data_IF_719983661778
#
_entry.id   IF_719983661778
#
_cell.length_a   1.000
_cell.length_b   1.000
_cell.length_c   1.000
_cell.angle_alpha   90.00
_cell.angle_beta   90.00
_cell.angle_gamma   90.00
#
_symmetry.space_group_name_H-M   'P 1'
#
loop_
_entity.id
_entity.type
_entity.pdbx_description
1 polymer ?
#
# COMPACT_ATOMS: atom_id res chain seq x y z
N UNK A 1 -13.13 13.89 -20.64
CA UNK A 1 -12.27 12.83 -20.85
C UNK A 1 -11.06 13.45 -22.07
N UNK A 2 -9.86 13.70 -21.76
CA UNK A 2 -8.64 14.65 -22.15
C UNK A 2 -8.21 13.41 -23.56
N UNK A 3 -8.07 14.49 -24.41
CA UNK A 3 -7.65 13.71 -25.96
C UNK A 3 -6.41 12.64 -25.69
N UNK A 4 -5.42 13.12 -24.15
CA UNK A 4 -4.40 12.61 -24.36
C UNK A 4 -4.57 10.93 -23.86
N UNK A 5 -5.81 10.85 -23.87
CA UNK A 5 -6.02 9.45 -22.64
C UNK A 5 -6.28 8.28 -24.29
N UNK A 6 -7.06 8.58 -25.66
CA UNK A 6 -7.28 8.26 -26.65
C UNK A 6 -6.27 7.19 -27.24
N UNK A 7 -4.98 7.61 -26.94
CA UNK A 7 -4.03 6.98 -27.40
C UNK A 7 -3.56 5.35 -27.10
N UNK A 8 -4.13 5.35 -25.71
CA UNK A 8 -3.45 4.42 -24.76
C UNK A 8 -4.33 3.47 -24.44
N UNK A 9 -5.75 3.51 -24.53
CA UNK A 9 -6.92 2.77 -24.38
C UNK A 9 -7.54 2.39 -26.07
N UNK A 10 -7.55 1.27 -26.27
CA UNK A 10 -8.52 0.90 -27.18
C UNK A 10 -9.35 1.44 -27.37
N UNK A 11 -10.10 1.69 -29.01
CA UNK A 11 -10.86 2.60 -29.13
C UNK A 11 -12.53 2.29 -28.65
N UNK A 12 -13.23 1.14 -27.96
CA UNK A 12 -14.03 1.29 -27.30
C UNK A 12 -13.66 1.13 -25.46
N UNK A 13 -12.79 1.20 -25.61
CA UNK A 13 -12.17 1.33 -23.88
C UNK A 13 -12.48 2.59 -23.24
N UNK A 14 -13.19 2.58 -21.92
CA UNK A 14 -13.46 3.54 -20.87
C UNK A 14 -12.81 3.62 -19.82
N UNK A 15 -12.37 4.24 -19.22
CA UNK A 15 -11.56 4.51 -17.76
C UNK A 15 -13.39 4.20 -17.27
N UNK A 16 -13.03 3.18 -15.64
CA UNK A 16 -14.48 3.33 -14.91
C UNK A 16 -14.47 3.21 -13.56
N UNK A 17 -13.15 3.45 -13.44
CA UNK A 17 -12.62 3.40 -11.75
C UNK A 17 -10.64 3.58 -11.74
N UNK A 18 -9.83 4.55 -10.89
CA UNK A 18 -8.40 4.79 -10.85
C UNK A 18 -8.41 4.64 -9.37
N UNK A 19 -7.64 3.74 -9.08
CA UNK A 19 -6.55 4.11 -8.08
C UNK A 19 -5.48 4.28 -8.16
N UNK A 20 -5.42 5.96 -7.49
CA UNK A 20 -3.86 7.22 -7.47
C UNK A 20 -4.45 8.08 -9.38
N UNK A 21 -5.47 8.35 -8.94
CA UNK A 21 -5.87 9.63 -10.03
C UNK A 21 -4.71 10.94 -9.94
N UNK A 22 -4.15 11.11 -8.76
CA UNK A 22 -3.04 12.05 -8.84
C UNK A 22 -1.90 11.50 -9.69
N UNK A 23 -1.59 10.24 -10.28
CA UNK A 23 -0.21 10.02 -11.25
C UNK A 23 -0.74 9.39 -12.34
N UNK A 24 -2.16 10.13 -12.54
CA UNK A 24 -2.48 9.36 -14.25
C UNK A 24 -1.53 10.29 -15.21
N UNK A 25 -1.25 11.43 -15.50
CA UNK A 25 0.10 11.35 -16.32
C UNK A 25 1.68 10.57 -16.51
N UNK A 26 1.46 10.39 -15.12
CA UNK A 26 2.63 9.47 -15.25
C UNK A 26 2.21 8.00 -15.51
N UNK A 27 1.16 7.87 -15.26
CA UNK A 27 0.92 6.54 -15.77
C UNK A 27 0.64 6.32 -17.26
N UNK A 28 0.38 7.32 -17.61
CA UNK A 28 -0.11 7.48 -19.22
C UNK A 28 1.45 7.42 -19.99
N UNK A 29 2.05 8.09 -19.57
CA UNK A 29 3.63 8.44 -19.65
C UNK A 29 4.49 6.78 -19.87
N UNK A 30 4.64 5.81 -18.72
CA UNK A 30 4.95 5.04 -18.35
C UNK A 30 5.90 5.59 -17.57
N UNK A 31 6.23 6.76 -17.33
CA UNK A 31 7.53 7.64 -16.47
C UNK A 31 7.24 7.97 -14.84
N UNK A 32 8.19 7.98 -14.75
CA UNK A 32 7.91 8.42 -13.30
C UNK A 32 7.05 8.33 -12.01
N UNK A 33 6.43 6.73 -12.19
CA UNK A 33 5.68 6.17 -11.40
C UNK A 33 6.51 5.61 -10.33
N UNK A 34 6.15 6.36 -8.93
CA UNK A 34 6.66 6.02 -7.48
C UNK A 34 5.88 4.96 -6.68
N UNK A 35 4.50 5.09 -7.11
CA UNK A 35 3.72 4.39 -6.38
C UNK A 35 2.81 3.26 -7.34
N UNK A 36 2.44 2.07 -6.88
CA UNK A 36 1.71 1.45 -7.94
C UNK A 36 0.29 2.11 -7.98
N UNK A 37 0.15 2.45 -9.53
CA UNK A 37 -1.26 3.01 -9.96
C UNK A 37 -2.21 1.64 -10.36
N UNK A 38 -3.10 1.65 -10.33
CA UNK A 38 -4.65 1.08 -10.68
C UNK A 38 -5.55 1.68 -12.04
N UNK A 39 -5.41 1.28 -13.17
CA UNK A 39 -6.68 1.76 -13.72
C UNK A 39 -7.65 0.93 -13.94
N UNK A 40 -9.13 1.08 -13.73
CA UNK A 40 -9.83 0.29 -14.22
C UNK A 40 -10.76 0.62 -15.48
N UNK A 41 -10.63 -0.29 -16.55
CA UNK A 41 -11.57 0.18 -17.97
C UNK A 41 -12.58 -1.02 -17.89
N UNK A 42 -13.32 -0.71 -19.12
CA UNK A 42 -15.13 -1.46 -19.23
C UNK A 42 -14.23 -2.98 -19.91
N UNK A 43 -12.91 -3.64 -20.07
CA UNK A 43 -12.66 -4.45 -20.71
C UNK A 43 -11.50 -4.96 -19.64
N UNK A 44 -10.26 -3.94 -19.36
CA UNK A 44 -8.67 -4.05 -18.59
C UNK A 44 -8.54 -3.52 -17.66
N UNK A 45 -7.94 -4.55 -16.56
CA UNK A 45 -7.39 -4.04 -15.44
C UNK A 45 -5.81 -3.54 -16.16
N UNK A 46 -5.33 -2.29 -15.45
CA UNK A 46 -4.31 -1.76 -15.63
C UNK A 46 -3.70 -2.11 -14.42
N UNK A 47 -1.94 -2.09 -13.95
CA UNK A 47 -1.21 -2.42 -13.02
C UNK A 47 -0.20 -1.74 -13.75
N UNK A 48 0.09 -0.46 -13.10
CA UNK A 48 1.70 -0.15 -13.53
C UNK A 48 2.43 0.67 -12.47
N UNK A 49 3.68 0.74 -12.08
CA UNK A 49 4.55 1.50 -10.96
C UNK A 49 5.43 0.39 -10.23
N UNK A 50 6.00 0.81 -9.01
CA UNK A 50 7.37 0.27 -8.51
C UNK A 50 7.02 -0.29 -7.19
N UNK A 51 6.84 -1.01 -6.76
CA UNK A 51 6.68 -1.95 -5.37
C UNK A 51 8.15 -2.41 -4.83
N UNK A 52 8.29 -2.08 -3.56
CA UNK A 52 9.07 -3.23 -2.72
C UNK A 52 8.86 -4.18 -2.14
N UNK A 53 8.74 -4.76 -2.88
CA UNK A 53 9.42 -6.50 -2.35
C UNK A 53 10.04 -6.73 -1.64
N UNK A 54 9.57 -7.43 -0.47
CA UNK A 54 10.27 -7.63 1.10
C UNK A 54 11.50 -8.28 0.81
N UNK A 55 12.60 -7.93 1.07
CA UNK A 55 14.25 -8.49 0.95
C UNK A 55 14.37 -8.56 -0.76
N UNK A 56 14.07 -8.17 -1.79
CA UNK A 56 14.46 -7.52 -2.76
C UNK A 56 14.37 -6.09 -3.73
N UNK A 57 15.26 -5.95 -4.23
CA UNK A 57 15.37 -4.75 -5.04
C UNK A 57 13.63 -4.24 -5.28
N UNK A 58 13.55 -3.26 -5.69
CA UNK A 58 12.48 -2.06 -5.90
C UNK A 58 12.40 -3.08 -7.79
N UNK A 59 10.89 -3.67 -7.49
CA UNK A 59 10.79 -4.20 -8.86
C UNK A 59 9.33 -3.36 -9.58
N UNK A 60 9.39 -2.86 -11.03
CA UNK A 60 8.68 -2.31 -11.65
C UNK A 60 7.47 -3.36 -12.15
N UNK A 61 6.01 -2.83 -12.02
CA UNK A 61 5.11 -3.24 -12.16
C UNK A 61 4.36 -2.92 -13.54
N UNK A 62 4.19 -3.67 -14.38
CA UNK A 62 3.51 -3.31 -16.00
C UNK A 62 2.47 -4.40 -16.00
N UNK A 63 1.10 -4.41 -15.82
CA UNK A 63 0.44 -5.44 -16.28
C UNK A 63 -0.69 -5.51 -16.67
N UNK A 64 -1.34 -6.06 -17.76
CA UNK A 64 -2.69 -5.60 -18.09
C UNK A 64 -3.80 -6.90 -18.19
N UNK A 65 -4.89 -7.09 -17.35
CA UNK A 65 -5.73 -8.22 -16.98
C UNK A 65 -6.60 -7.83 -17.62
N UNK A 66 -7.33 -8.84 -18.06
CA UNK A 66 -8.63 -8.38 -18.68
C UNK A 66 -9.92 -8.83 -17.81
N UNK A 67 -10.62 -7.99 -17.88
CA UNK A 67 -11.68 -8.18 -16.53
C UNK A 67 -12.23 -9.53 -16.94
N UNK A 68 -13.06 -9.78 -17.46
CA UNK A 68 -13.40 -11.24 -18.08
C UNK A 68 -12.57 -12.66 -17.30
N UNK A 69 -11.40 -12.03 -17.16
CA UNK A 69 -10.31 -13.49 -16.70
C UNK A 69 -10.37 -13.01 -15.05
N UNK A 70 -10.84 -12.26 -14.16
CA UNK A 70 -10.51 -12.38 -12.91
C UNK A 70 -11.73 -13.09 -12.49
N UNK A 71 -11.55 -13.44 -11.43
CA UNK A 71 -12.61 -14.05 -10.69
C UNK A 71 -13.53 -13.84 -9.87
N UNK A 72 -12.56 -12.81 -8.85
CA UNK A 72 -12.44 -12.53 -7.41
C UNK A 72 -11.90 -11.46 -7.03
N UNK A 73 -11.60 -10.54 -6.26
CA UNK A 73 -10.90 -9.44 -5.71
C UNK A 73 -11.01 -9.74 -3.73
N UNK A 74 -9.45 -9.59 -3.43
CA UNK A 74 -9.90 -9.63 -1.72
C UNK A 74 -8.96 -8.16 -1.53
N UNK A 75 -9.85 -7.78 -0.53
CA UNK A 75 -8.30 -6.99 0.43
C UNK A 75 -8.24 -7.09 1.83
N UNK A 76 -6.61 -7.12 1.90
CA UNK A 76 -6.06 -7.77 3.35
C UNK A 76 -5.06 -6.64 4.02
N UNK A 77 -5.77 -6.59 5.37
CA UNK A 77 -4.85 -5.20 6.07
C UNK A 77 -3.98 -6.38 7.08
N UNK A 78 -2.68 -6.08 7.14
CA UNK A 78 -1.71 -7.24 8.04
C UNK A 78 -1.89 -6.10 8.80
N UNK A 79 -2.35 -5.82 10.18
CA UNK A 79 -1.70 -5.18 11.16
C UNK A 79 -0.68 -5.53 12.17
N UNK A 80 0.16 -4.40 12.22
CA UNK A 80 1.55 -4.85 12.96
C UNK A 80 1.03 -4.58 14.30
N UNK A 81 -0.45 -4.40 14.98
CA UNK A 81 -0.65 -3.98 16.42
C UNK A 81 0.43 -4.64 17.39
N UNK A 82 0.63 -6.07 17.17
CA UNK A 82 1.39 -6.85 18.04
C UNK A 82 2.66 -6.29 18.34
N UNK A 83 3.31 -6.47 17.20
CA UNK A 83 5.11 -5.78 16.85
C UNK A 83 5.21 -4.30 17.67
N UNK A 84 4.33 -3.47 17.25
CA UNK A 84 3.98 -2.03 17.92
C UNK A 84 4.32 -2.15 19.15
N UNK A 85 2.95 -3.13 19.87
CA UNK A 85 3.05 -3.05 21.34
C UNK A 85 3.93 -3.83 22.44
N UNK A 86 4.41 -4.97 21.65
CA UNK A 86 6.13 -5.52 22.08
C UNK A 86 7.10 -4.12 22.00
N UNK A 87 7.32 -3.67 21.19
CA UNK A 87 8.25 -2.69 20.76
C UNK A 87 7.94 -1.42 21.83
N UNK A 88 6.81 -0.70 22.08
CA UNK A 88 6.49 0.16 23.14
C UNK A 88 6.48 -0.36 24.20
N UNK A 89 6.88 -1.84 24.94
CA UNK A 89 6.62 -2.41 25.79
C UNK A 89 8.52 -2.25 26.26
N UNK A 90 8.76 -2.96 25.43
CA UNK A 90 10.57 -2.97 25.17
C UNK A 90 11.12 -1.56 25.63
N UNK A 91 10.81 -0.44 25.03
CA UNK A 91 11.11 0.68 25.15
C UNK A 91 10.71 1.51 26.33
N UNK A 92 9.49 1.43 26.73
CA UNK A 92 8.98 1.67 28.56
C UNK A 92 10.24 0.99 29.49
N UNK A 93 10.29 -0.14 29.17
CA UNK A 93 10.68 -0.82 30.20
C UNK A 93 12.84 -0.52 30.21
N UNK A 94 12.64 -0.56 29.11
CA UNK A 94 14.02 0.31 28.87
C UNK A 94 14.29 2.08 29.65
N UNK A 95 13.55 2.50 29.25
CA UNK A 95 13.28 4.09 30.04
C UNK A 95 13.49 4.06 31.48
N UNK A 96 12.29 2.71 31.76
CA UNK A 96 12.23 3.04 33.51
C UNK A 96 13.86 2.37 33.84
N UNK A 97 14.61 1.03 33.48
CA UNK A 97 15.74 0.81 34.00
C UNK A 97 16.91 1.99 34.16
N UNK A 98 16.48 3.11 32.67
CA UNK A 98 18.15 4.04 32.67
C UNK A 98 17.35 5.04 33.66
N UNK A 99 15.71 5.68 33.77
CA UNK A 99 16.01 6.71 34.51
C UNK A 99 16.17 5.90 36.08
N UNK A 100 15.94 4.65 36.43
CA UNK A 100 16.29 4.44 38.06
C UNK A 100 17.75 4.16 38.07
N UNK A 101 18.60 4.27 37.35
CA UNK A 101 20.22 4.31 36.60
C UNK A 101 20.33 5.72 37.60
N UNK A 102 19.67 6.56 36.42
CA UNK A 102 20.39 7.92 36.39
C UNK A 102 19.99 8.56 38.41
N UNK A 103 18.53 7.78 38.94
CA UNK A 103 18.63 8.38 40.26
C UNK A 103 19.38 7.53 41.17
N UNK A 104 19.69 6.51 41.38
CA UNK A 104 20.44 5.48 42.11
C UNK A 104 22.27 6.08 42.03
N UNK A 105 22.63 6.48 40.44
CA UNK A 105 24.16 7.03 40.58
C UNK A 105 24.25 8.08 40.72
N UNK A 106 23.03 9.20 40.89
CA UNK A 106 22.80 10.68 40.68
C UNK A 106 24.12 11.32 39.38
N UNK A 107 24.12 10.51 38.37
CA UNK A 107 24.31 11.05 37.17
C UNK A 107 23.41 12.10 36.04
N UNK A 108 23.50 12.76 36.37
CA UNK A 108 22.58 13.52 35.33
C UNK A 108 23.59 13.19 33.79
N UNK A 109 24.27 13.23 34.03
CA UNK A 109 25.03 13.10 32.56
C UNK A 109 24.14 12.18 31.04
N UNK A 110 23.37 11.12 32.26
CA UNK A 110 22.74 10.23 31.32
C UNK A 110 21.13 10.65 31.23
N UNK A 111 21.01 12.08 31.35
CA UNK A 111 19.66 12.30 30.85
C UNK A 111 19.31 12.86 29.20
N UNK A 112 20.35 12.91 28.69
CA UNK A 112 20.05 13.23 27.22
C UNK A 112 19.81 11.89 26.17
N UNK A 113 20.85 11.13 26.95
CA UNK A 113 20.31 9.60 26.42
C UNK A 113 19.12 9.01 26.96
N UNK A 114 18.37 9.87 27.97
CA UNK A 114 16.92 8.96 28.16
C UNK A 114 15.90 9.50 27.13
N UNK A 115 15.76 10.87 26.83
CA UNK A 115 15.63 11.96 26.31
C UNK A 115 15.76 11.01 24.79
N UNK A 116 16.60 10.59 23.69
CA UNK A 116 16.74 10.41 22.81
C UNK A 116 16.28 8.82 22.69
N UNK A 117 16.39 7.91 23.49
CA UNK A 117 16.03 6.48 23.64
C UNK A 117 14.04 6.19 23.50
N UNK A 118 13.94 7.74 24.30
CA UNK A 118 12.12 7.46 24.52
C UNK A 118 12.03 7.97 23.04
N UNK A 119 12.41 9.14 22.64
CA UNK A 119 11.93 9.79 20.94
C UNK A 119 12.50 8.48 19.82
N UNK A 120 13.58 7.97 20.18
CA UNK A 120 13.76 6.90 19.11
C UNK A 120 12.51 5.75 18.64
N UNK A 121 12.52 5.20 20.49
CA UNK A 121 11.13 4.34 20.69
C UNK A 121 9.83 4.84 19.84
N UNK A 122 9.39 6.21 20.10
CA UNK A 122 8.30 6.82 19.58
C UNK A 122 8.53 6.45 17.68
N UNK A 123 9.48 7.36 17.11
CA UNK A 123 9.93 7.15 15.94
C UNK A 123 9.81 5.61 15.37
N UNK A 124 10.25 4.66 16.13
CA UNK A 124 10.00 3.22 15.43
C UNK A 124 8.64 2.85 15.42
N UNK A 125 7.85 3.22 16.51
CA UNK A 125 6.96 2.38 16.70
C UNK A 125 5.68 3.29 15.62
N UNK A 126 6.24 4.16 15.22
CA UNK A 126 5.42 5.20 14.36
C UNK A 126 5.53 5.05 13.11
N UNK A 127 6.62 3.91 12.46
CA UNK A 127 7.19 3.58 11.54
C UNK A 127 6.41 2.06 11.18
N UNK A 128 6.02 1.58 12.42
CA UNK A 128 5.52 0.47 11.95
C UNK A 128 4.22 0.27 11.73
N UNK A 129 4.07 1.46 10.35
CA UNK A 129 2.29 1.22 9.73
C UNK A 129 1.80 -0.14 9.52
N UNK A 130 0.48 -0.51 9.25
CA UNK A 130 -0.18 -1.67 8.82
C UNK A 130 0.11 -1.57 7.27
N UNK A 131 0.43 -3.00 6.90
CA UNK A 131 0.33 -3.49 5.60
C UNK A 131 -0.72 -3.83 4.90
N UNK A 132 -0.96 -2.94 3.89
CA UNK A 132 -2.42 -3.19 3.18
C UNK A 132 -1.90 -3.79 1.74
N UNK A 133 -2.75 -4.84 1.43
CA UNK A 133 -2.82 -5.24 -0.09
C UNK A 133 -4.15 -5.43 -0.76
N UNK A 134 -4.16 -5.51 -2.01
CA UNK A 134 -5.18 -6.13 -2.76
C UNK A 134 -5.06 -7.03 -3.47
N UNK A 135 -5.41 -8.10 -3.00
CA UNK A 135 -5.56 -9.36 -4.38
C UNK A 135 -6.64 -9.31 -5.48
N UNK A 136 -5.98 -9.95 -6.60
CA UNK A 136 -6.78 -10.59 -7.76
C UNK A 136 -6.83 -11.52 -7.86
N UNK A 137 -7.50 -12.30 -8.40
CA UNK A 137 -7.86 -13.61 -8.73
C UNK A 137 -7.94 -13.68 -10.27
N UNK A 138 -7.26 -14.62 -10.98
CA UNK A 138 -7.13 -14.90 -12.17
C UNK A 138 -7.06 -15.92 -12.80
N UNK A 139 -8.15 -16.45 -13.46
CA UNK A 139 -7.67 -17.97 -13.98
C UNK A 139 -7.41 -19.16 -12.58
N UNK A 140 -7.39 -18.84 -11.25
CA UNK A 140 -7.33 -19.68 -10.78
C UNK A 140 -5.80 -19.24 -9.66
N UNK A 141 -5.49 -18.49 -9.81
CA UNK A 141 -4.01 -17.56 -9.95
C UNK A 141 -4.61 -16.40 -8.57
N UNK A 142 -3.58 -16.07 -7.82
CA UNK A 142 -3.97 -15.05 -6.91
C UNK A 142 -2.56 -13.96 -7.09
N UNK A 143 -2.61 -12.87 -7.61
CA UNK A 143 -1.60 -11.39 -7.77
C UNK A 143 -2.19 -10.82 -6.09
N UNK A 144 -0.49 -10.42 -5.81
CA UNK A 144 -0.58 -9.65 -4.60
C UNK A 144 -0.35 -8.32 -4.59
N UNK A 145 -1.01 -7.01 -4.80
CA UNK A 145 -0.12 -6.09 -4.81
C UNK A 145 -0.59 -5.05 -3.38
N UNK A 146 0.80 -4.33 -3.24
CA UNK A 146 1.04 -3.86 -2.29
C UNK A 146 0.55 -2.19 -2.06
N UNK A 147 -0.91 -1.49 -1.35
CA UNK A 147 -1.45 -0.34 -1.34
C UNK A 147 -1.20 0.69 -0.47
N UNK A 148 0.30 0.54 0.17
CA UNK A 148 0.00 1.38 1.53
C UNK A 148 0.10 2.79 1.30
N UNK A 149 -0.18 3.70 -0.13
CA UNK A 149 -0.24 4.59 -0.16
C UNK A 149 -1.22 5.23 -0.32
N UNK A 150 -2.80 4.18 -0.19
CA UNK A 150 -4.01 5.19 -0.47
C UNK A 150 -4.81 4.64 0.78
N UNK A 151 -5.78 5.73 0.61
CA UNK A 151 -6.76 5.82 1.93
C UNK A 151 -7.65 3.83 1.81
N UNK A 152 -7.86 3.81 2.88
CA UNK A 152 -8.82 2.74 2.87
C UNK A 152 -10.06 2.92 2.14
N UNK A 153 -10.83 3.91 1.63
CA UNK A 153 -11.92 4.53 0.91
C UNK A 153 -11.68 4.41 0.09
N UNK A 154 -11.01 4.96 -0.71
CA UNK A 154 -10.86 4.84 -2.23
C UNK A 154 -10.38 3.33 -2.88
N UNK A 155 -9.23 2.79 -1.98
CA UNK A 155 -9.24 0.86 -2.18
C UNK A 155 -10.61 0.28 -2.21
N UNK A 156 -11.86 0.72 -1.32
CA UNK A 156 -13.46 0.16 -1.15
C UNK A 156 -14.11 0.80 -2.26
N UNK A 157 -13.85 1.73 -2.83
CA UNK A 157 -14.62 2.19 -4.04
C UNK A 157 -13.96 1.29 -4.94
N UNK A 158 -12.62 1.26 -5.22
CA UNK A 158 -11.95 0.84 -6.60
C UNK A 158 -12.72 -0.53 -6.67
N UNK A 159 -12.01 -1.64 -5.38
CA UNK A 159 -12.69 -2.64 -5.08
C UNK A 159 -14.21 -3.12 -5.76
N UNK A 160 -14.90 -1.93 -5.49
CA UNK A 160 -16.48 -2.22 -5.70
C UNK A 160 -16.47 -1.87 -6.97
N UNK A 161 -16.17 -0.89 -7.67
CA UNK A 161 -16.53 -0.57 -9.36
C UNK A 161 -15.63 -1.77 -9.98
N UNK A 162 -14.72 -2.64 -9.39
CA UNK A 162 -14.22 -4.02 -10.01
C UNK A 162 -15.42 -5.02 -10.04
N UNK A 163 -15.45 -5.45 -8.42
CA UNK A 163 -16.68 -6.69 -8.51
C UNK A 163 -18.01 -6.12 -9.06
N UNK A 164 -18.28 -4.82 -9.03
CA UNK A 164 -19.58 -4.68 -10.20
C UNK A 164 -19.29 -5.20 -11.69
N UNK A 165 -18.11 -4.62 -11.94
CA UNK A 165 -17.94 -5.00 -13.53
C UNK A 165 -17.12 -6.44 -13.70
N UNK A 166 -16.62 -7.31 -12.86
CA UNK A 166 -16.76 -8.92 -12.75
C UNK A 166 -18.28 -9.21 -12.94
N UNK A 167 -19.01 -8.76 -12.09
CA UNK A 167 -20.42 -9.44 -12.08
C UNK A 167 -21.22 -9.41 -13.49
N UNK A 168 -20.80 -7.96 -14.04
CA UNK A 168 -21.16 -7.54 -15.30
C UNK A 168 -21.15 -8.07 -16.61
N UNK A 169 -20.27 -8.79 -16.25
CA UNK A 169 -19.15 -9.82 -17.16
C UNK A 169 -19.94 -11.15 -16.95
N UNK A 170 -20.07 -11.47 -16.24
CA UNK A 170 -20.07 -12.90 -15.64
C UNK A 170 -22.05 -13.36 -16.29
N UNK A 171 -22.55 -12.30 -16.10
CA UNK A 171 -24.08 -12.68 -16.22
C UNK A 171 -24.32 -12.21 -18.35
N UNK A 172 -23.19 -11.91 -18.67
CA UNK A 172 -23.62 -11.83 -20.19
C UNK A 172 -22.85 -13.23 -20.84
#
# INVERSE_FOLDING_TARGET
MDESTKGFFSVDENAVSTLGQGYWDSFLRGEGLTKLVMVLTNKRLYIKGKVIILGKSKATIDEDINVADISGTGFYIYSRAFLRTILALIGIIGEIILILAIINEHESSLMPLAVAGAAFFILITMLCKDIRHISIFVKGNKFIYPIKSYSIEDVMKFRQSLSNLIEMHRNK
#
